data_IF_445657930833
#
_entry.id   IF_445657930833
#
_cell.length_a   1.000
_cell.length_b   1.000
_cell.length_c   1.000
_cell.angle_alpha   90.00
_cell.angle_beta   90.00
_cell.angle_gamma   90.00
#
_symmetry.space_group_name_H-M   'P 1'
#
loop_
_entity.id
_entity.type
_entity.pdbx_description
1 polymer ?
#
# COMPACT_ATOMS: atom_id res chain seq x y z
N UNK A 1 13.68 4.17 -5.12
CA UNK A 1 13.37 3.79 -6.40
C UNK A 1 12.93 2.34 -7.01
N UNK A 2 14.15 1.57 -6.98
CA UNK A 2 13.86 0.42 -7.39
C UNK A 2 13.19 -0.59 -6.81
N UNK A 3 12.82 -0.46 -5.19
CA UNK A 3 11.56 -1.14 -4.66
C UNK A 3 9.94 -0.77 -4.92
N UNK A 4 9.96 0.86 -5.93
CA UNK A 4 8.85 1.17 -6.31
C UNK A 4 8.60 0.63 -7.80
N UNK A 5 9.78 0.13 -8.17
CA UNK A 5 9.80 -0.57 -10.08
C UNK A 5 9.40 -2.02 -9.59
N UNK A 6 10.26 -2.54 -8.83
CA UNK A 6 9.85 -3.75 -8.36
C UNK A 6 8.21 -3.77 -8.14
N UNK A 7 7.91 -3.13 -7.21
CA UNK A 7 6.42 -3.20 -6.53
C UNK A 7 5.19 -2.69 -8.00
N UNK A 8 5.64 -2.18 -8.83
CA UNK A 8 4.95 -1.30 -10.17
C UNK A 8 4.68 -2.88 -10.73
N UNK A 9 6.06 -3.63 -10.68
CA UNK A 9 5.74 -4.69 -11.98
C UNK A 9 5.20 -6.03 -11.59
N UNK A 10 5.08 -5.74 -9.98
CA UNK A 10 4.72 -7.39 -9.28
C UNK A 10 3.17 -7.15 -9.25
N UNK A 11 2.57 -5.72 -9.21
CA UNK A 11 1.38 -5.52 -8.54
C UNK A 11 0.52 -4.65 -10.34
N UNK A 12 1.13 -4.43 -10.91
CA UNK A 12 0.87 -3.25 -11.78
C UNK A 12 -0.37 -2.21 -11.45
N UNK A 13 0.22 -2.01 -10.22
CA UNK A 13 -0.95 -0.78 -9.68
C UNK A 13 -0.29 0.66 -10.24
N UNK A 14 -1.09 1.89 -10.29
CA UNK A 14 -0.90 3.30 -10.97
C UNK A 14 0.17 3.70 -10.37
N UNK A 15 1.43 4.08 -10.97
CA UNK A 15 2.40 4.89 -10.85
C UNK A 15 2.51 5.92 -9.20
N UNK A 16 1.52 6.18 -9.13
CA UNK A 16 0.94 6.76 -7.48
C UNK A 16 1.14 5.81 -6.49
N UNK A 17 0.02 4.73 -6.76
CA UNK A 17 -0.63 3.45 -5.82
C UNK A 17 0.83 2.89 -5.13
N UNK A 18 2.15 3.04 -6.41
CA UNK A 18 3.26 2.16 -6.21
C UNK A 18 4.35 2.90 -5.24
N UNK A 19 3.95 4.32 -5.49
CA UNK A 19 4.56 5.54 -4.34
C UNK A 19 4.56 5.06 -2.84
N UNK A 20 3.27 5.02 -2.77
CA UNK A 20 2.78 4.81 -1.47
C UNK A 20 3.35 3.43 -0.80
N UNK A 21 3.10 2.26 -1.60
CA UNK A 21 3.24 0.89 -1.38
C UNK A 21 4.36 0.78 -1.07
N UNK A 22 5.38 1.49 -1.98
CA UNK A 22 6.94 1.52 -1.62
C UNK A 22 7.44 1.97 0.05
N UNK A 23 6.39 3.61 -0.50
CA UNK A 23 7.12 3.90 1.09
C UNK A 23 6.60 3.76 2.52
N UNK A 24 5.47 2.74 2.46
CA UNK A 24 4.97 2.49 3.90
C UNK A 24 5.95 1.14 4.18
N UNK A 25 6.27 0.11 2.84
CA UNK A 25 7.01 -0.70 3.11
C UNK A 25 9.07 -0.95 3.34
N UNK A 26 9.32 0.64 2.65
CA UNK A 26 10.70 0.87 2.90
C UNK A 26 10.59 1.53 4.59
N UNK A 27 9.67 2.04 4.76
CA UNK A 27 9.61 2.85 6.02
C UNK A 27 9.02 2.18 7.23
N UNK A 28 8.82 0.73 7.35
CA UNK A 28 8.10 -0.28 8.06
C UNK A 28 6.47 0.55 8.00
N UNK A 29 6.23 1.49 7.86
CA UNK A 29 4.89 1.98 7.91
C UNK A 29 3.68 1.55 8.06
N UNK A 30 2.03 2.18 8.50
CA UNK A 30 1.35 1.32 8.24
C UNK A 30 0.81 2.19 7.18
N UNK A 31 0.04 1.87 6.56
CA UNK A 31 -0.72 2.43 4.84
C UNK A 31 -1.96 2.24 5.56
N UNK A 32 -2.50 3.19 5.64
CA UNK A 32 -3.73 4.17 5.71
C UNK A 32 -4.00 4.41 4.85
N UNK A 33 -5.71 3.96 3.75
CA UNK A 33 -5.71 4.58 2.02
C UNK A 33 -7.52 4.52 2.26
N UNK A 34 -8.13 4.77 2.14
CA UNK A 34 -9.90 4.57 1.87
C UNK A 34 -10.06 3.79 0.30
N UNK A 35 -9.09 3.51 -0.37
CA UNK A 35 -8.87 2.51 -1.38
C UNK A 35 -9.23 1.42 -1.07
N UNK A 36 -9.90 0.74 -1.48
CA UNK A 36 -9.88 -0.93 -0.81
C UNK A 36 -8.95 -1.93 -2.11
N UNK A 37 -8.41 -1.18 -2.98
CA UNK A 37 -7.84 -2.26 -3.83
C UNK A 37 -6.43 -1.73 -3.18
N UNK A 38 -6.15 -0.96 -2.97
CA UNK A 38 -4.86 -0.60 -2.89
C UNK A 38 -4.29 -0.57 -0.90
N UNK A 39 -5.84 -0.82 0.08
CA UNK A 39 -5.76 -1.82 0.71
C UNK A 39 -5.41 -3.39 0.81
N UNK A 40 -6.00 -3.84 0.09
CA UNK A 40 -5.69 -5.46 -0.43
C UNK A 40 -4.92 -5.74 -0.80
N UNK A 41 -3.97 -5.12 -2.15
CA UNK A 41 -2.49 -5.19 -2.26
C UNK A 41 -1.65 -4.77 -1.79
N UNK A 42 -1.64 -4.27 -0.79
CA UNK A 42 -0.62 -3.87 0.78
C UNK A 42 -0.41 -4.97 1.53
N UNK A 43 -1.78 -5.68 1.82
CA UNK A 43 -1.84 -6.79 2.47
C UNK A 43 -1.07 -8.33 1.28
N UNK A 44 -1.65 -8.13 0.64
CA UNK A 44 -1.12 -9.41 -0.53
C UNK A 44 0.63 -9.47 -0.24
N UNK A 45 1.05 -7.97 -0.22
CA UNK A 45 2.66 -8.21 -0.36
C UNK A 45 3.06 -7.69 0.96
N UNK A 46 2.61 -7.76 1.84
CA UNK A 46 3.21 -8.17 3.39
C UNK A 46 3.12 -6.27 4.15
N UNK A 47 2.32 -5.59 3.45
CA UNK A 47 2.80 -4.44 4.26
C UNK A 47 1.63 -4.23 4.98
N UNK A 48 1.89 -3.17 6.41
CA UNK A 48 0.65 -3.63 7.17
C UNK A 48 -0.43 -2.33 6.69
N UNK A 49 -1.73 -2.62 6.60
CA UNK A 49 -2.42 -1.62 6.03
C UNK A 49 -3.95 -1.37 6.85
N UNK A 50 -4.50 0.01 6.94
CA UNK A 50 -5.61 0.17 7.45
C UNK A 50 -6.83 0.54 5.91
N UNK A 51 -8.25 0.06 6.18
CA UNK A 51 -8.80 0.65 5.02
C UNK A 51 -9.32 1.92 6.25
N UNK A 52 -9.42 2.81 5.52
CA UNK A 52 -10.18 4.09 6.67
C UNK A 52 -11.77 4.13 7.12
N UNK A 53 -12.50 3.24 6.44
CA UNK A 53 -13.76 3.05 6.52
C UNK A 53 -13.74 1.87 7.38
N UNK A 54 -12.77 1.48 7.65
CA UNK A 54 -13.03 -0.10 8.60
C UNK A 54 -12.69 0.99 10.33
N UNK A 55 -11.46 2.03 9.95
CA UNK A 55 -11.49 2.57 11.06
C UNK A 55 -12.18 3.38 11.81
N UNK A 56 -13.80 3.10 11.80
CA UNK A 56 -14.17 3.64 12.74
C UNK A 56 -13.87 4.00 13.79
N UNK A 57 -14.05 5.23 14.19
CA UNK A 57 -13.80 5.61 15.32
C UNK A 57 -14.06 5.22 16.58
N UNK A 58 -14.27 5.72 17.85
CA UNK A 58 -14.52 4.28 19.36
C UNK A 58 -15.76 4.46 19.15
#
# INVERSE_FOLDING_TARGET
>A
MDEAMKLGKKTGASGFDVLFLACAKVCGAVLITDDLKMYEKAREIGIMSQLLREISSP
#
